data_IF_570208613158
#
_entry.id   IF_570208613158
#
_cell.length_a   1.000
_cell.length_b   1.000
_cell.length_c   1.000
_cell.angle_alpha   90.00
_cell.angle_beta   90.00
_cell.angle_gamma   90.00
#
_symmetry.space_group_name_H-M   'P 1'
#
loop_
_entity.id
_entity.type
_entity.pdbx_description
1 polymer ?
#
# COMPACT_ATOMS: atom_id res chain seq x y z
N UNK A 1 -1.11 -7.39 32.29
CA UNK A 1 -0.26 -8.38 31.65
C UNK A 1 -0.56 -8.99 30.54
N UNK A 2 -1.57 -8.57 29.36
CA UNK A 2 -1.87 -9.50 28.49
C UNK A 2 -1.33 -9.52 27.40
N UNK A 3 -0.54 -9.63 26.28
CA UNK A 3 0.33 -9.64 25.47
C UNK A 3 0.86 -11.46 24.95
N UNK A 4 0.20 -11.97 24.13
CA UNK A 4 0.61 -12.64 23.47
C UNK A 4 -0.04 -13.31 21.56
N UNK A 5 -1.19 -12.64 21.66
CA UNK A 5 -2.56 -12.87 20.41
C UNK A 5 -1.66 -12.46 19.12
N UNK A 6 -1.06 -11.20 19.39
CA UNK A 6 -0.50 -10.82 17.92
C UNK A 6 0.32 -11.32 17.10
N UNK A 7 1.43 -11.42 17.48
CA UNK A 7 2.89 -12.32 17.17
C UNK A 7 2.35 -13.74 16.19
N UNK A 8 1.62 -14.30 16.92
CA UNK A 8 1.12 -15.66 16.46
C UNK A 8 0.62 -15.54 14.62
N UNK A 9 -0.31 -14.40 14.72
CA UNK A 9 -0.87 -14.73 13.26
C UNK A 9 0.07 -14.06 11.96
N UNK A 10 0.68 -13.23 12.56
CA UNK A 10 1.80 -12.69 11.42
C UNK A 10 2.87 -14.00 11.34
N UNK A 11 3.36 -14.57 12.30
CA UNK A 11 4.13 -15.81 12.17
C UNK A 11 3.67 -17.23 11.42
N UNK A 12 2.99 -17.32 11.30
CA UNK A 12 1.73 -18.61 10.35
C UNK A 12 1.53 -17.81 9.11
N UNK A 13 1.16 -16.35 8.90
CA UNK A 13 1.03 -15.65 7.58
C UNK A 13 2.26 -15.92 7.11
N UNK A 14 3.70 -15.98 7.57
CA UNK A 14 4.64 -15.61 7.12
C UNK A 14 5.01 -16.88 6.19
N UNK A 15 4.76 -18.12 7.26
CA UNK A 15 5.21 -19.51 6.88
C UNK A 15 4.68 -19.94 5.49
N UNK A 16 3.28 -19.87 5.74
CA UNK A 16 2.15 -19.68 4.29
C UNK A 16 2.59 -18.98 3.46
N UNK A 17 2.90 -17.64 3.36
CA UNK A 17 3.21 -17.13 2.17
C UNK A 17 4.95 -17.92 1.61
N UNK A 18 5.78 -17.86 2.97
CA UNK A 18 7.10 -18.62 2.25
C UNK A 18 7.20 -19.67 1.41
N UNK A 19 6.21 -20.83 2.51
CA UNK A 19 6.11 -22.43 1.61
C UNK A 19 4.98 -21.79 -0.22
N UNK A 20 3.94 -21.08 -0.05
CA UNK A 20 3.56 -20.61 -1.01
C UNK A 20 4.65 -19.73 -2.41
N UNK A 21 5.56 -19.12 -1.62
CA UNK A 21 6.82 -18.68 -2.86
C UNK A 21 7.29 -19.82 -2.90
N UNK A 22 7.46 -20.78 -2.46
CA UNK A 22 8.51 -22.20 -2.75
C UNK A 22 7.99 -22.54 -3.96
N UNK A 23 6.78 -23.46 -3.41
CA UNK A 23 5.60 -23.90 -4.64
C UNK A 23 5.58 -23.35 -5.78
N UNK A 24 5.25 -21.45 -5.55
CA UNK A 24 4.65 -21.21 -7.13
C UNK A 24 6.43 -21.02 -8.12
N UNK A 25 7.94 -20.52 -7.26
CA UNK A 25 8.49 -20.86 -7.61
C UNK A 25 8.84 -22.67 -8.38
N UNK A 26 8.64 -23.28 -8.06
CA UNK A 26 8.64 -24.55 -8.62
C UNK A 26 7.79 -24.83 -9.91
N UNK A 27 6.62 -24.57 -9.66
CA UNK A 27 5.86 -24.27 -10.74
C UNK A 27 5.85 -23.32 -11.80
N UNK A 28 6.44 -22.22 -11.47
CA UNK A 28 6.74 -21.53 -12.95
C UNK A 28 7.94 -21.73 -13.55
N UNK A 29 9.17 -22.68 -13.14
CA UNK A 29 10.58 -23.43 -13.45
C UNK A 29 10.08 -24.45 -13.99
N UNK A 30 10.09 -25.56 -13.43
CA UNK A 30 9.44 -27.19 -13.87
C UNK A 30 8.37 -27.33 -13.82
N UNK A 31 7.22 -27.07 -13.10
CA UNK A 31 5.87 -27.36 -13.87
C UNK A 31 5.24 -26.86 -15.05
N UNK A 32 5.39 -26.02 -15.29
CA UNK A 32 4.56 -25.01 -16.33
C UNK A 32 5.73 -25.36 -17.86
N UNK A 33 4.72 -26.03 -18.67
CA UNK A 33 5.40 -26.27 -19.85
C UNK A 33 5.84 -25.22 -20.74
N UNK A 34 7.27 -25.20 -21.28
CA UNK A 34 7.64 -23.47 -22.16
C UNK A 34 6.60 -23.53 -22.80
N UNK A 35 6.09 -22.38 -23.51
CA UNK A 35 5.13 -21.35 -24.39
C UNK A 35 5.95 -21.88 -26.03
N UNK A 36 5.32 -22.15 -26.78
CA UNK A 36 5.64 -22.69 -27.93
C UNK A 36 6.15 -21.11 -29.04
N UNK A 37 5.92 -19.68 -29.22
CA UNK A 37 6.17 -18.71 -29.61
C UNK A 37 7.21 -18.20 -29.00
N UNK A 38 7.18 -17.79 -27.69
CA UNK A 38 7.80 -16.92 -26.77
C UNK A 38 9.05 -17.56 -25.63
N UNK A 39 9.19 -19.31 -25.58
CA UNK A 39 9.41 -19.77 -24.57
C UNK A 39 9.84 -19.11 -23.40
N UNK A 40 11.00 -19.70 -23.15
CA UNK A 40 11.36 -19.36 -21.36
C UNK A 40 10.89 -17.97 -20.93
N UNK A 41 11.08 -17.31 -22.43
CA UNK A 41 10.82 -15.22 -21.97
C UNK A 41 9.36 -15.20 -21.27
N UNK A 42 8.58 -16.43 -21.95
CA UNK A 42 7.01 -16.06 -21.18
C UNK A 42 6.86 -16.41 -19.88
N UNK A 43 7.83 -16.77 -18.95
CA UNK A 43 7.46 -17.04 -17.83
C UNK A 43 7.77 -15.86 -16.30
N UNK A 44 7.66 -14.50 -17.32
CA UNK A 44 7.71 -12.86 -16.71
C UNK A 44 6.85 -13.16 -16.27
N UNK A 45 5.61 -13.54 -17.65
CA UNK A 45 3.86 -13.45 -17.55
C UNK A 45 3.21 -13.66 -15.93
N UNK A 46 4.03 -14.92 -15.61
CA UNK A 46 3.02 -15.60 -14.65
C UNK A 46 3.48 -14.06 -13.04
N UNK A 47 4.23 -13.92 -12.73
CA UNK A 47 4.76 -12.72 -12.11
C UNK A 47 4.01 -11.22 -12.37
N UNK A 48 4.11 -11.17 -13.59
CA UNK A 48 4.02 -9.78 -13.91
C UNK A 48 2.48 -9.72 -13.84
N UNK A 49 1.41 -10.99 -14.41
CA UNK A 49 -0.14 -10.52 -14.33
C UNK A 49 -0.40 -11.15 -13.00
N UNK A 50 0.29 -11.93 -12.10
CA UNK A 50 -0.69 -11.63 -10.86
C UNK A 50 0.32 -10.16 -9.87
N UNK A 51 0.60 -9.81 -10.41
CA UNK A 51 1.49 -8.17 -9.56
C UNK A 51 0.64 -7.49 -10.03
N UNK A 52 -0.14 -7.44 -11.33
CA UNK A 52 -1.05 -6.21 -11.87
C UNK A 52 -2.39 -6.50 -11.02
N UNK A 53 -3.19 -8.12 -11.13
CA UNK A 53 -3.96 -7.93 -10.45
C UNK A 53 -4.20 -7.77 -9.43
N UNK A 54 -3.42 -8.28 -8.35
CA UNK A 54 -3.02 -7.29 -7.03
C UNK A 54 -2.89 -5.83 -6.64
N UNK A 55 -2.31 -5.12 -7.86
CA UNK A 55 -2.07 -3.97 -7.83
C UNK A 55 -3.63 -3.64 -8.07
N UNK A 56 -4.52 -3.81 -8.81
CA UNK A 56 -6.07 -3.31 -9.31
C UNK A 56 -7.07 -4.02 -7.81
N UNK A 57 -6.38 -4.78 -7.37
CA UNK A 57 -7.15 -5.63 -5.73
C UNK A 57 -6.72 -4.19 -4.46
N UNK A 58 -5.95 -4.04 -4.71
CA UNK A 58 -5.20 -3.09 -3.68
C UNK A 58 -5.63 -1.58 -4.22
N UNK A 59 -5.60 -1.41 -4.83
CA UNK A 59 -6.00 0.15 -5.30
C UNK A 59 -7.76 -0.08 -5.33
N UNK A 60 -8.59 -1.05 -5.46
CA UNK A 60 -10.19 -1.29 -5.49
C UNK A 60 -10.46 -0.83 -3.79
N UNK A 61 -9.45 -1.67 -2.96
CA UNK A 61 -9.48 -1.18 -1.48
C UNK A 61 -8.84 -0.12 -0.91
N UNK A 62 -8.18 0.91 -1.21
CA UNK A 62 -7.99 2.23 -1.59
C UNK A 62 -9.76 3.13 -1.95
N UNK A 63 -10.08 2.39 -2.91
CA UNK A 63 -11.30 3.32 -2.95
C UNK A 63 -12.82 2.80 -2.18
N UNK A 64 -12.45 1.78 -1.61
CA UNK A 64 -13.87 1.26 -0.79
C UNK A 64 -13.68 1.78 0.50
N UNK A 65 -12.33 1.68 1.33
CA UNK A 65 -11.56 2.30 2.36
C UNK A 65 -11.85 4.03 2.26
N UNK A 66 -11.28 4.68 1.38
CA UNK A 66 -11.94 6.19 1.12
C UNK A 66 -13.42 6.50 1.20
N UNK A 67 -14.09 5.83 0.21
CA UNK A 67 -15.90 6.15 0.40
C UNK A 67 -16.07 5.16 2.14
N UNK A 68 -15.51 4.18 2.67
CA UNK A 68 -15.96 4.21 4.17
C UNK A 68 -15.49 5.34 4.85
N UNK A 69 -14.27 6.01 4.74
CA UNK A 69 -13.61 6.88 5.61
C UNK A 69 -14.35 8.21 5.37
N UNK A 70 -14.89 8.79 4.04
CA UNK A 70 -15.62 9.83 4.06
C UNK A 70 -17.12 9.53 5.06
N UNK A 71 -17.37 8.81 4.60
CA UNK A 71 -18.82 8.31 5.48
C UNK A 71 -18.89 8.23 6.94
N UNK A 72 -17.70 7.62 7.60
CA UNK A 72 -17.80 7.09 8.69
C UNK A 72 -17.27 8.48 9.64
N UNK A 73 -15.57 8.77 8.60
CA UNK A 73 -14.90 9.82 9.77
C UNK A 73 -13.76 9.09 10.19
N UNK A 74 -13.81 7.89 10.29
CA UNK A 74 -12.90 6.63 11.45
C UNK A 74 -11.70 6.75 10.83
N UNK A 75 -10.58 7.19 11.43
CA UNK A 75 -9.16 7.29 11.20
C UNK A 75 -8.66 5.86 10.54
N UNK A 76 -9.02 4.50 10.74
CA UNK A 76 -8.94 3.37 10.74
C UNK A 76 -8.77 3.28 9.08
N UNK A 77 -9.81 3.84 8.44
CA UNK A 77 -10.05 3.41 7.35
C UNK A 77 -8.90 4.39 6.46
N UNK A 78 -8.91 5.67 6.41
CA UNK A 78 -7.88 6.10 5.90
C UNK A 78 -6.38 5.66 5.71
N UNK A 79 -6.08 5.09 7.28
CA UNK A 79 -4.92 4.06 7.47
C UNK A 79 -4.96 2.97 6.48
N UNK A 80 -6.07 2.25 6.51
CA UNK A 80 -6.52 1.34 5.48
C UNK A 80 -6.01 1.89 3.98
N UNK A 81 -6.89 2.91 3.89
CA UNK A 81 -6.74 3.39 2.08
C UNK A 81 -5.27 3.83 2.07
N UNK A 82 -4.59 4.40 2.87
CA UNK A 82 -3.01 4.66 2.96
C UNK A 82 -1.53 3.62 2.74
N UNK A 83 -1.99 2.40 3.56
CA UNK A 83 -1.79 1.15 3.36
C UNK A 83 -2.05 0.45 2.13
N UNK A 84 -2.88 0.16 2.00
CA UNK A 84 -3.06 -0.08 0.37
C UNK A 84 -2.85 0.26 -0.79
N UNK A 85 -2.61 1.35 -0.52
CA UNK A 85 -2.35 2.40 -1.64
C UNK A 85 -0.45 2.54 -2.30
N UNK A 86 0.28 2.33 -0.71
CA UNK A 86 1.51 2.11 -0.59
C UNK A 86 2.19 0.90 -1.39
N UNK A 87 1.21 -0.33 -0.64
CA UNK A 87 1.57 -1.56 -1.50
C UNK A 87 1.18 -1.89 -2.57
N UNK A 88 0.08 -1.76 -3.26
CA UNK A 88 -0.69 -1.33 -4.51
C UNK A 88 0.44 -0.86 -5.71
N UNK A 89 1.08 0.58 -4.84
CA UNK A 89 1.87 1.10 -6.18
C UNK A 89 3.01 0.70 -5.88
N UNK A 90 3.52 -0.25 -5.14
CA UNK A 90 4.60 -1.39 -4.88
C UNK A 90 4.54 -2.15 -6.13
N UNK A 91 3.61 -3.18 -5.77
CA UNK A 91 3.22 -4.45 -6.97
C UNK A 91 2.61 -3.59 -8.70
N UNK A 92 2.22 -2.16 -8.93
CA UNK A 92 2.15 -1.49 -10.09
C UNK A 92 3.60 -1.29 -10.50
N UNK A 93 4.69 -0.67 -9.48
CA UNK A 93 5.93 -0.40 -10.16
C UNK A 93 6.33 -1.91 -10.54
N UNK A 94 6.60 -2.70 -9.91
CA UNK A 94 6.79 -4.37 -10.29
C UNK A 94 5.71 -4.60 -11.56
N UNK A 95 5.07 -4.30 -12.11
CA UNK A 95 4.24 -4.33 -13.20
C UNK A 95 5.08 -3.46 -13.93
N UNK A 96 5.37 -1.82 -14.11
CA UNK A 96 6.26 -1.09 -15.16
C UNK A 96 7.39 -1.82 -15.46
N UNK A 97 7.80 -2.35 -14.18
CA UNK A 97 9.25 -3.18 -14.47
C UNK A 97 9.46 -3.99 -15.49
N UNK A 98 8.50 -5.29 -15.03
CA UNK A 98 8.21 -6.41 -15.70
C UNK A 98 7.94 -6.44 -16.98
N UNK A 99 7.56 -5.37 -17.06
CA UNK A 99 6.68 -5.27 -18.58
C UNK A 99 7.40 -4.95 -20.06
N UNK A 100 8.20 -3.55 -19.36
CA UNK A 100 9.20 -3.45 -20.81
C UNK A 100 10.43 -4.93 -20.56
N UNK A 101 10.78 -5.63 -19.73
CA UNK A 101 11.57 -6.99 -19.87
C UNK A 101 11.12 -7.57 -20.55
N UNK A 102 9.89 -8.06 -20.19
CA UNK A 102 9.08 -9.11 -21.06
C UNK A 102 8.87 -8.79 -22.50
N UNK A 103 8.67 -7.66 -23.25
CA UNK A 103 8.05 -6.67 -24.50
C UNK A 103 9.59 -6.61 -24.98
N UNK A 104 10.75 -6.69 -24.37
CA UNK A 104 11.95 -6.28 -25.43
C UNK A 104 12.26 -7.60 -26.09
N UNK A 105 12.71 -8.86 -25.87
CA UNK A 105 12.59 -9.83 -26.25
C UNK A 105 11.39 -10.37 -27.13
N UNK A 106 10.10 -10.27 -27.07
CA UNK A 106 9.39 -10.43 -27.46
C UNK A 106 8.57 -9.56 -28.89
N UNK A 107 8.87 -8.59 -28.56
CA UNK A 107 8.11 -7.79 -29.96
C UNK A 107 9.60 -6.67 -29.66
N UNK A 108 11.03 -6.78 -29.66
CA UNK A 108 11.93 -5.84 -29.89
C UNK A 108 11.40 -4.39 -29.46
N UNK A 109 10.43 -4.11 -28.66
CA UNK A 109 10.63 -2.42 -27.79
C UNK A 109 10.50 -3.43 -26.57
N UNK A 110 10.99 -1.55 -25.94
CA UNK A 110 10.60 -1.22 -23.93
C UNK A 110 9.53 -0.88 -23.79
N UNK A 111 9.14 -0.16 -24.57
CA UNK A 111 8.05 0.93 -24.19
C UNK A 111 7.04 1.77 -25.79
N UNK A 112 6.15 0.86 -25.55
CA UNK A 112 4.79 1.23 -26.50
C UNK A 112 4.06 2.22 -25.80
N UNK A 113 3.78 3.69 -26.79
CA UNK A 113 2.71 4.90 -26.42
C UNK A 113 1.24 4.34 -26.74
N UNK A 114 0.76 2.93 -26.44
CA UNK A 114 -0.10 2.52 -26.54
C UNK A 114 -1.15 2.70 -25.28
N UNK A 115 -2.47 2.67 -25.80
CA UNK A 115 -3.36 3.14 -24.43
C UNK A 115 -3.32 2.64 -23.21
N UNK A 116 -3.01 1.12 -22.91
CA UNK A 116 -2.93 0.42 -21.80
C UNK A 116 -1.48 0.61 -21.00
N UNK A 117 -0.35 1.11 -21.68
CA UNK A 117 0.57 1.37 -20.87
C UNK A 117 0.78 2.43 -20.63
N UNK A 118 0.09 3.72 -21.57
CA UNK A 118 0.59 4.83 -20.98
C UNK A 118 -0.85 5.30 -19.89
N UNK A 119 -1.86 4.47 -19.84
CA UNK A 119 -3.05 4.30 -18.98
C UNK A 119 -2.48 4.10 -17.42
N UNK A 120 -1.32 3.00 -17.63
CA UNK A 120 -0.74 1.90 -16.88
C UNK A 120 0.42 3.07 -16.24
N UNK A 121 0.70 3.55 -16.47
CA UNK A 121 1.59 5.08 -16.42
C UNK A 121 0.98 5.98 -15.29
N UNK A 122 -0.15 6.42 -16.02
CA UNK A 122 -1.41 7.58 -15.33
C UNK A 122 -1.55 6.89 -13.77
N UNK A 123 -1.83 5.77 -13.89
CA UNK A 123 -2.47 4.94 -12.53
C UNK A 123 -1.16 5.05 -11.38
N UNK A 124 -0.01 4.79 -11.90
CA UNK A 124 1.22 4.66 -11.76
C UNK A 124 1.57 6.19 -10.51
N UNK A 125 1.15 6.86 -11.86
CA UNK A 125 1.81 8.69 -11.36
C UNK A 125 0.89 9.42 -10.25
N UNK A 126 -0.90 8.68 -10.54
CA UNK A 126 -1.66 9.17 -9.68
C UNK A 126 -1.91 8.33 -8.33
N UNK A 127 -1.45 7.41 -8.17
CA UNK A 127 -0.93 6.63 -6.92
C UNK A 127 0.11 6.97 -6.12
N UNK A 128 1.30 7.37 -6.96
CA UNK A 128 2.35 8.40 -6.63
C UNK A 128 2.10 9.65 -6.10
N UNK A 129 1.20 10.44 -6.70
CA UNK A 129 0.68 11.38 -6.04
C UNK A 129 -0.65 11.00 -4.79
N UNK A 130 -1.32 10.35 -4.93
CA UNK A 130 -1.84 9.95 -3.89
C UNK A 130 -0.90 9.98 -2.66
N UNK A 131 -0.04 9.07 -2.55
CA UNK A 131 0.56 9.13 -1.49
C UNK A 131 1.40 10.42 -1.02
N UNK A 132 1.80 11.04 -1.96
CA UNK A 132 2.66 12.30 -1.49
C UNK A 132 1.79 13.15 -0.78
N UNK A 133 0.31 13.63 -1.45
CA UNK A 133 -0.96 14.46 -1.19
C UNK A 133 -1.22 13.82 0.16
N UNK A 134 -1.28 12.65 0.68
CA UNK A 134 -1.90 11.90 2.06
C UNK A 134 -0.54 12.14 3.05
N UNK A 135 0.45 12.20 2.72
CA UNK A 135 2.02 12.43 3.77
C UNK A 135 2.06 13.92 4.01
N UNK A 136 1.87 14.46 2.91
CA UNK A 136 2.64 16.18 3.11
C UNK A 136 1.13 16.93 3.99
N UNK A 137 -0.36 16.35 3.62
CA UNK A 137 -1.58 16.91 4.35
C UNK A 137 -1.54 16.44 5.67
N UNK A 138 -1.32 17.42 6.51
CA UNK A 138 -1.87 17.18 7.85
C UNK A 138 -3.30 17.19 8.40
N UNK A 139 -4.18 16.59 9.21
CA UNK A 139 -5.17 16.62 9.70
C UNK A 139 -6.13 15.61 9.03
N UNK A 140 -7.65 15.99 9.31
CA UNK A 140 -8.64 15.47 8.69
C UNK A 140 -8.58 16.02 7.25
N UNK A 141 -8.53 17.20 7.04
CA UNK A 141 -8.45 17.76 5.51
C UNK A 141 -7.78 17.20 4.83
N UNK A 142 -6.35 16.69 5.10
CA UNK A 142 -5.32 15.95 4.36
C UNK A 142 -6.28 14.48 4.04
N UNK A 143 -6.64 13.93 5.04
CA UNK A 143 -7.53 12.32 4.78
C UNK A 143 -8.71 13.03 3.97
N UNK A 144 -9.57 13.63 3.92
CA UNK A 144 -10.48 13.66 2.64
C UNK A 144 -10.25 14.10 1.23
N UNK A 145 -8.99 14.97 1.48
CA UNK A 145 -8.32 15.05 0.28
C UNK A 145 -7.69 14.02 -0.61
N UNK A 146 -7.08 13.20 0.33
CA UNK A 146 -6.65 11.45 -0.04
C UNK A 146 -7.60 10.69 -0.89
N UNK A 147 -8.61 10.91 0.41
CA UNK A 147 -9.71 9.85 0.16
C UNK A 147 -10.53 10.07 -1.42
N UNK A 148 -10.71 11.36 -1.61
CA UNK A 148 -11.35 11.68 -2.43
C UNK A 148 -10.72 11.21 -4.21
N UNK A 149 -9.51 12.03 -4.54
CA UNK A 149 -8.41 12.02 -4.93
C UNK A 149 -8.10 10.06 -5.06
N UNK A 150 -8.24 9.18 -4.61
CA UNK A 150 -8.03 8.19 -4.04
C UNK A 150 -9.41 7.31 -5.03
N UNK A 151 -10.36 7.58 -4.63
CA UNK A 151 -11.51 7.21 -5.34
C UNK A 151 -11.56 7.14 -6.75
N UNK A 152 -11.23 9.08 -6.98
CA UNK A 152 -10.94 9.47 -8.76
C UNK A 152 -9.77 8.57 -9.77
N UNK A 153 -8.78 7.96 -8.80
CA UNK A 153 -7.92 7.06 -8.94
C UNK A 153 -7.80 6.25 -9.37
N UNK A 154 -8.88 5.81 -9.06
CA UNK A 154 -9.20 4.13 -9.30
C UNK A 154 -10.27 3.96 -10.36
N UNK A 155 -10.80 5.22 -10.56
CA UNK A 155 -12.11 5.24 -12.07
C UNK A 155 -10.87 4.78 -13.53
N UNK A 156 -9.24 4.69 -12.94
CA UNK A 156 -8.48 4.57 -14.27
C UNK A 156 -7.92 3.02 -14.32
N UNK A 157 -8.41 2.62 -13.16
CA UNK A 157 -8.25 0.85 -13.10
C UNK A 157 -8.87 -0.11 -14.02
N UNK A 158 -10.42 0.19 -14.45
CA UNK A 158 -11.56 -0.38 -15.01
C UNK A 158 -10.79 0.02 -16.56
N UNK A 159 -10.58 1.27 -16.31
CA UNK A 159 -9.48 1.95 -17.76
C UNK A 159 -8.74 0.67 -18.40
N UNK A 160 -7.63 0.81 -17.41
CA UNK A 160 -6.15 -0.02 -17.53
C UNK A 160 -6.87 -1.34 -18.03
N UNK A 161 -7.88 -1.88 -17.61
CA UNK A 161 -8.20 -3.22 -17.72
C UNK A 161 -8.99 -3.87 -18.63
N UNK A 162 -9.50 -2.70 -19.34
CA UNK A 162 -10.51 -2.95 -20.38
C UNK A 162 -9.69 -2.78 -21.96
N UNK A 163 -8.57 -1.62 -21.62
CA UNK A 163 -7.87 -1.24 -23.04
C UNK A 163 -7.72 -2.47 -23.85
N UNK A 164 -7.30 -3.41 -23.15
CA UNK A 164 -6.87 -4.29 -24.10
C UNK A 164 -8.00 -5.20 -25.04
N UNK A 165 -9.25 -4.87 -24.68
CA UNK A 165 -10.06 -5.25 -25.22
C UNK A 165 -10.82 -4.08 -26.44
N UNK A 166 -10.75 -2.60 -25.63
CA UNK A 166 -10.90 -1.72 -26.80
C UNK A 166 -10.20 -1.07 -27.86
N UNK A 167 -8.99 -1.45 -27.52
CA UNK A 167 -7.86 -0.70 -28.25
C UNK A 167 -6.80 -2.28 -28.46
N UNK A 168 -6.31 -2.36 -30.11
CA UNK A 168 -5.46 -3.24 -30.84
C UNK A 168 -4.12 -2.59 -30.22
N UNK A 169 -3.35 -3.29 -29.28
CA UNK A 169 -2.32 -3.02 -29.17
C UNK A 169 -1.30 -4.16 -28.92
N UNK A 170 0.13 -4.35 -28.79
CA UNK A 170 0.78 -5.53 -28.70
C UNK A 170 0.62 -6.19 -27.58
N UNK A 171 -0.22 -6.33 -26.75
CA UNK A 171 -0.78 -6.88 -25.77
C UNK A 171 -1.73 -7.57 -26.30
N UNK A 172 -1.40 -9.08 -26.12
CA UNK A 172 -2.32 -10.29 -26.29
C UNK A 172 -3.95 -10.00 -25.42
N UNK A 173 -5.09 -9.95 -26.00
CA UNK A 173 -6.39 -10.45 -25.43
C UNK A 173 -5.97 -11.47 -24.02
N UNK A 174 -7.49 -11.16 -23.37
CA UNK A 174 -7.41 -11.91 -21.88
C UNK A 174 -7.48 -13.45 -22.42
N UNK A 175 -6.05 -13.55 -22.23
CA UNK A 175 -5.28 -15.25 -22.36
C UNK A 175 -6.25 -15.94 -21.55
N UNK A 176 -6.98 -15.90 -20.58
CA UNK A 176 -7.58 -16.83 -19.21
C UNK A 176 -9.14 -16.53 -19.97
N UNK A 177 -9.73 -15.55 -20.78
CA UNK A 177 -10.58 -15.89 -21.04
C UNK A 177 -11.25 -15.87 -22.82
N UNK A 178 -10.23 -16.54 -23.00
CA UNK A 178 -10.17 -16.58 -24.80
C UNK A 178 -10.83 -18.08 -25.01
N UNK A 179 -11.95 -18.06 -25.52
CA UNK A 179 -12.18 -19.06 -25.62
C UNK A 179 -11.83 -20.26 -27.05
N UNK A 180 -11.15 -19.74 -27.69
CA UNK A 180 -9.91 -20.54 -28.63
C UNK A 180 -8.92 -19.99 -28.29
N UNK A 181 -7.43 -20.82 -27.76
CA UNK A 181 -6.63 -20.84 -27.62
C UNK A 181 -6.15 -19.83 -26.24
N UNK A 182 -6.81 -20.28 -25.20
CA UNK A 182 -6.10 -19.73 -23.78
C UNK A 182 -5.29 -20.64 -23.35
N UNK A 183 -4.68 -20.71 -22.33
CA UNK A 183 -3.56 -21.00 -21.81
C UNK A 183 -3.50 -22.35 -21.03
N UNK A 184 -2.77 -23.39 -21.42
CA UNK A 184 -2.77 -24.70 -21.25
C UNK A 184 -3.12 -24.79 -19.55
N UNK A 185 -3.61 -26.14 -19.42
CA UNK A 185 -4.04 -26.11 -17.83
C UNK A 185 -3.09 -26.25 -16.99
N UNK A 186 -2.09 -27.10 -17.12
CA UNK A 186 -0.89 -26.17 -16.28
C UNK A 186 -0.44 -24.89 -16.26
N UNK A 187 -0.23 -24.68 -17.00
CA UNK A 187 0.42 -22.68 -17.49
C UNK A 187 -0.57 -21.83 -16.40
N UNK A 188 -2.18 -22.41 -16.64
CA UNK A 188 -3.40 -21.99 -15.69
C UNK A 188 -3.42 -22.20 -14.23
N UNK A 189 -3.02 -23.46 -14.08
CA UNK A 189 -2.99 -23.54 -13.07
C UNK A 189 -1.34 -23.09 -12.15
N UNK A 190 -0.50 -22.81 -12.65
CA UNK A 190 1.12 -21.87 -12.60
C UNK A 190 0.22 -20.73 -11.93
N UNK A 191 -0.82 -20.10 -13.40
CA UNK A 191 -0.82 -18.39 -13.04
C UNK A 191 -1.62 -17.98 -11.56
N UNK A 192 -2.45 -19.47 -10.98
CA UNK A 192 -3.34 -18.87 -9.95
C UNK A 192 -2.81 -19.60 -8.87
N UNK A 193 -1.91 -20.03 -8.89
CA UNK A 193 -0.73 -20.44 -7.58
C UNK A 193 0.30 -18.91 -7.38
N UNK A 194 0.49 -18.63 -8.88
CA UNK A 194 1.08 -16.94 -8.33
C UNK A 194 -0.05 -16.28 -7.90
N UNK A 195 -0.63 -16.40 -8.43
CA UNK A 195 -1.78 -15.27 -7.73
C UNK A 195 -2.37 -15.56 -6.09
N UNK A 196 -2.59 -16.52 -5.67
CA UNK A 196 -2.78 -17.06 -4.32
C UNK A 196 -1.03 -16.28 -3.89
N UNK A 197 -0.17 -16.88 -4.22
CA UNK A 197 1.03 -16.76 -3.59
C UNK A 197 0.97 -14.99 -3.29
N UNK A 198 1.07 -14.20 -4.52
CA UNK A 198 1.01 -12.71 -4.55
C UNK A 198 -0.28 -12.54 -3.14
N UNK A 199 -0.96 -12.91 -3.22
CA UNK A 199 -2.66 -12.21 -2.54
C UNK A 199 -2.08 -12.63 -1.24
N UNK A 200 -1.55 -13.79 -0.93
CA UNK A 200 -0.95 -13.72 0.35
C UNK A 200 0.22 -12.74 0.76
N UNK A 201 1.52 -12.87 -0.18
CA UNK A 201 2.13 -11.55 0.29
C UNK A 201 1.35 -10.20 0.08
N UNK A 202 0.82 -10.43 -0.49
CA UNK A 202 -0.17 -8.62 -0.13
C UNK A 202 -0.45 -8.63 1.08
N UNK A 203 -1.56 -9.50 1.47
CA UNK A 203 -1.90 -9.66 2.56
C UNK A 203 -1.01 -9.45 4.04
N UNK A 204 0.26 -10.10 3.81
CA UNK A 204 1.07 -10.33 4.83
C UNK A 204 1.70 -8.70 5.32
N UNK A 205 1.89 -8.17 3.66
CA UNK A 205 2.70 -6.62 3.76
C UNK A 205 1.58 -5.44 4.26
N UNK A 206 0.06 -5.79 4.13
CA UNK A 206 -0.92 -4.95 4.52
C UNK A 206 -0.71 -4.96 5.96
N UNK A 207 -1.13 -6.01 6.20
CA UNK A 207 -1.31 -6.82 8.20
C UNK A 207 0.05 -5.83 8.90
N UNK A 208 1.12 -5.85 8.18
CA UNK A 208 2.37 -5.30 8.67
C UNK A 208 2.11 -3.78 8.68
N UNK A 209 2.38 -3.50 7.19
CA UNK A 209 2.03 -1.74 7.37
C UNK A 209 1.18 -1.14 8.32
N UNK A 210 0.24 -2.02 8.54
CA UNK A 210 -1.19 -1.43 9.12
C UNK A 210 -0.50 -1.69 10.75
N UNK A 211 -0.06 -2.81 10.63
CA UNK A 211 0.82 -2.48 12.64
C UNK A 211 1.76 -1.67 12.86
N UNK A 212 2.62 -1.50 11.66
CA UNK A 212 2.93 -0.12 11.86
C UNK A 212 2.69 1.55 12.46
N UNK A 213 1.96 1.67 11.17
CA UNK A 213 1.17 2.73 11.39
C UNK A 213 0.41 2.98 12.62
N UNK A 214 -0.22 1.82 13.42
CA UNK A 214 -0.88 1.83 14.67
C UNK A 214 0.27 1.87 15.20
N UNK A 215 1.10 1.71 15.58
CA UNK A 215 2.23 1.93 16.65
C UNK A 215 2.81 3.38 16.28
N UNK A 216 2.88 4.02 14.98
CA UNK A 216 3.40 5.47 15.09
C UNK A 216 2.33 6.33 15.62
N UNK A 217 1.15 5.75 15.72
CA UNK A 217 -0.07 6.61 16.26
C UNK A 217 0.00 6.58 17.97
N UNK A 218 0.27 5.34 18.50
CA UNK A 218 0.34 5.13 19.62
C UNK A 218 1.48 5.83 20.20
N UNK A 219 2.65 6.03 19.55
CA UNK A 219 3.78 6.65 19.86
C UNK A 219 3.47 8.14 19.83
N UNK A 220 3.06 8.73 19.06
CA UNK A 220 2.80 10.08 18.77
C UNK A 220 1.63 10.98 20.14
N UNK A 221 0.77 9.97 20.36
CA UNK A 221 -0.27 9.77 21.86
C UNK A 221 0.48 9.88 22.40
N UNK A 222 1.42 9.18 22.72
CA UNK A 222 2.40 9.00 24.10
C UNK A 222 3.39 10.72 24.41
N UNK A 223 3.89 10.84 23.14
CA UNK A 223 4.84 12.38 22.91
C UNK A 223 3.75 13.48 23.52
N UNK A 224 2.66 13.50 22.86
CA UNK A 224 1.71 14.09 22.95
C UNK A 224 1.63 14.54 24.60
N UNK A 225 1.30 13.11 25.13
CA UNK A 225 0.91 13.33 26.81
C UNK A 225 2.33 13.07 27.76
N UNK A 226 3.07 13.50 27.11
CA UNK A 226 4.80 13.69 28.01
C UNK A 226 4.49 15.21 27.35
N UNK A 227 4.49 15.56 26.52
CA UNK A 227 4.80 17.23 26.41
C UNK A 227 3.68 17.76 27.52
N UNK A 228 2.53 17.26 27.29
CA UNK A 228 1.23 18.02 27.96
C UNK A 228 2.22 18.06 29.53
N UNK A 229 2.25 16.93 29.77
CA UNK A 229 2.69 16.78 31.53
C UNK A 229 3.91 17.34 31.84
N UNK A 230 4.68 18.01 30.98
CA UNK A 230 5.97 18.83 30.92
C UNK A 230 5.41 20.27 31.37
N UNK A 231 5.04 20.65 30.35
CA UNK A 231 4.27 21.50 30.30
C UNK A 231 3.30 21.77 31.57
N UNK A 232 2.67 21.43 32.07
CA UNK A 232 2.41 21.01 32.84
C UNK A 232 3.16 21.58 34.44
N UNK A 233 3.85 20.54 34.44
CA UNK A 233 5.13 21.07 35.78
C UNK A 233 5.84 21.64 35.17
N UNK A 234 6.16 22.34 34.36
CA UNK A 234 6.55 23.71 34.15
C UNK A 234 6.09 24.84 34.53
N UNK A 235 5.04 24.53 34.26
CA UNK A 235 4.11 25.87 34.92
C UNK A 235 4.08 25.97 36.16
N UNK A 236 4.09 24.83 36.98
CA UNK A 236 3.69 24.46 38.47
C UNK A 236 4.87 25.52 39.02
N UNK A 237 6.23 24.91 38.56
CA UNK A 237 7.31 25.21 39.25
C UNK A 237 7.82 27.06 38.73
N UNK A 238 7.24 27.27 37.68
CA UNK A 238 7.03 28.76 37.48
C UNK A 238 6.52 29.48 38.47
N UNK A 239 4.70 29.39 38.73
CA UNK A 239 4.23 29.79 39.79
C UNK A 239 4.67 29.23 41.24
N UNK A 240 5.16 28.67 41.31
CA UNK A 240 5.92 27.81 42.64
C UNK A 240 6.78 29.14 43.16
N UNK A 241 8.13 29.56 42.00
CA UNK A 241 8.93 29.84 42.10
C UNK A 241 8.34 31.79 42.14
N UNK A 242 7.61 32.27 41.30
CA UNK A 242 7.23 33.30 41.30
C UNK A 242 6.48 33.80 42.94
N UNK A 243 5.42 32.77 43.46
CA UNK A 243 4.75 32.73 44.78
C UNK A 243 6.09 33.11 45.96
N UNK A 244 7.05 32.56 45.63
CA UNK A 244 8.52 32.64 47.06
C UNK A 244 9.17 34.12 46.81
N UNK A 245 9.64 34.13 45.25
CA UNK A 245 9.77 35.88 45.05
C UNK A 245 8.59 36.58 45.46
N UNK A 246 7.12 36.58 45.27
CA UNK A 246 6.48 37.58 45.71
C UNK A 246 6.69 37.73 47.34
N UNK A 247 6.16 36.64 48.45
CA UNK A 247 6.50 35.99 49.38
C UNK A 247 7.86 36.83 50.08
N UNK A 248 9.03 37.08 49.69
CA UNK A 248 10.65 36.92 49.77
C UNK A 248 10.08 38.67 49.74
N UNK A 249 10.07 39.12 48.77
CA UNK A 249 9.60 40.69 48.58
C UNK A 249 8.53 41.16 49.72
N UNK A 250 7.70 40.33 49.81
CA UNK A 250 6.63 41.14 51.17
C UNK A 250 7.16 41.09 52.31
N UNK A 251 8.23 39.86 52.54
CA UNK A 251 8.49 39.86 53.67
C UNK A 251 9.33 41.06 54.04
N UNK A 252 10.42 41.09 53.03
CA UNK A 252 11.59 41.90 53.16
C UNK A 252 10.95 43.94 52.93
N UNK A 253 9.68 44.02 52.79
CA UNK A 253 8.95 45.27 53.08
C UNK A 253 8.50 45.21 54.45
N UNK A 254 7.63 44.55 54.70
CA UNK A 254 7.34 44.61 56.29
C UNK A 254 8.25 44.94 57.56
N UNK A 255 9.34 43.91 56.90
CA UNK A 255 10.86 44.47 57.96
C UNK A 255 11.44 45.84 58.41
N UNK A 256 10.80 46.59 57.34
CA UNK A 256 11.78 47.72 56.81
C UNK A 256 10.38 48.97 57.41
N UNK A 257 9.51 48.71 58.17
CA UNK A 257 8.95 48.95 58.97
C UNK A 257 8.70 49.24 60.22
N UNK A 258 9.25 48.40 60.87
CA UNK A 258 9.72 48.17 62.12
C UNK A 258 11.05 48.68 62.97
#
# INVERSE_FOLDING_TARGET
MEQPRKICISSVLCWITSSLMAVALYMVFIYAPEENVMGMVQRIFYFHVSSAWIAFLAFFIVMVASIAFLMTRQSRWDRLAYASAEIGTLFCTFVMLTGPLWAKPVWNVWWTWDIRLTTTLVLWLMYAGYLMLRRYSEGERGAVHAAVFGIIAFLDVPFVYFSVQWWRGLHPGHLVTAKNGGLAPEMLSTLFVCLLTFLCLFLYLLQHRLAITKMEADIDKIYRSLNEHHVHQGFLVENENFIIEEYHVDYQRGRKKS
#
